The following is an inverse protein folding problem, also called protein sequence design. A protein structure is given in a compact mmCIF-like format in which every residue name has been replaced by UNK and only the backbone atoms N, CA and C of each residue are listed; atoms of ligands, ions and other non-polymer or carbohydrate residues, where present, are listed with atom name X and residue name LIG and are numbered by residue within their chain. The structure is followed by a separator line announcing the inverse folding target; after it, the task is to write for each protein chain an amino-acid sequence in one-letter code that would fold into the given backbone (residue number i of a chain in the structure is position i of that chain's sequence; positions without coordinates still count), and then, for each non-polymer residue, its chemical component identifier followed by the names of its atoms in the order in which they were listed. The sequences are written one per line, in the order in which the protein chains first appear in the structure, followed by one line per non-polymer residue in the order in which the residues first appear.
data_IF_881358728153
#
_entry.id   IF_881358728153
#
_cell.length_a   1.000
_cell.length_b   1.000
_cell.length_c   1.000
_cell.angle_alpha   90.00
_cell.angle_beta   90.00
_cell.angle_gamma   90.00
#
_symmetry.space_group_name_H-M   'P 1'
#
loop_
_entity.id
_entity.type
_entity.pdbx_description
1 polymer ?
#
# COMPACT_ATOMS: atom_id res chain seq x y z
N UNK A 1 -0.35 -25.01 -13.16
CA UNK A 1 0.81 -24.20 -12.20
C UNK A 1 0.35 -25.37 -11.17
N UNK A 2 1.13 -26.03 -10.80
CA UNK A 2 0.95 -27.26 -9.52
C UNK A 2 0.94 -26.04 -8.24
N UNK A 3 -0.04 -26.61 -7.51
CA UNK A 3 -0.79 -26.01 -6.21
C UNK A 3 -0.55 -26.50 -4.85
N UNK A 4 0.11 -25.67 -4.38
CA UNK A 4 0.59 -25.64 -3.00
C UNK A 4 0.38 -25.10 -1.49
N UNK A 5 0.19 -25.81 -0.45
CA UNK A 5 -0.44 -25.30 0.48
C UNK A 5 0.58 -24.34 1.44
N UNK A 6 0.31 -23.23 1.56
CA UNK A 6 1.42 -22.12 1.97
C UNK A 6 1.12 -21.46 3.11
N UNK A 7 0.04 -22.28 4.05
CA UNK A 7 -0.38 -21.72 5.57
C UNK A 7 -1.67 -21.11 5.79
N UNK A 8 -1.94 -20.64 6.69
CA UNK A 8 -3.35 -19.92 7.15
C UNK A 8 -3.17 -18.99 7.75
N UNK A 9 -4.34 -17.82 6.94
CA UNK A 9 -4.21 -16.34 7.65
C UNK A 9 -5.63 -15.79 8.20
N UNK A 10 -5.65 -14.93 8.56
CA UNK A 10 -7.16 -14.67 8.57
C UNK A 10 -7.44 -13.72 7.50
N UNK A 11 -6.50 -12.74 7.16
CA UNK A 11 -6.58 -11.70 5.95
C UNK A 11 -5.51 -11.74 4.89
N UNK A 12 -5.50 -11.65 3.69
CA UNK A 12 -5.30 -11.23 2.83
C UNK A 12 -4.61 -9.69 2.21
N UNK A 13 -3.66 -8.98 2.19
CA UNK A 13 -3.56 -7.36 1.67
C UNK A 13 -3.12 -7.43 0.29
N UNK A 14 -3.52 -7.49 -0.71
CA UNK A 14 -3.15 -7.66 -1.86
C UNK A 14 -2.30 -6.58 -2.57
N UNK A 15 -1.08 -5.89 -2.40
CA UNK A 15 -0.24 -4.52 -2.45
C UNK A 15 -0.10 -3.84 -1.34
N UNK A 16 1.38 -3.20 -1.54
CA UNK A 16 2.11 -2.76 -0.38
C UNK A 16 1.87 -1.23 -0.33
N UNK A 17 1.14 -0.75 -1.39
CA UNK A 17 1.19 0.90 -1.73
C UNK A 17 0.21 1.44 0.05
N UNK A 18 0.03 2.54 -0.27
CA UNK A 18 -0.35 3.55 1.26
C UNK A 18 -1.71 2.59 1.44
N UNK A 19 -2.47 2.23 0.70
CA UNK A 19 -3.53 1.58 1.36
C UNK A 19 -3.55 0.41 1.56
N UNK A 20 -2.52 -0.38 0.80
CA UNK A 20 -2.18 -1.77 1.51
C UNK A 20 -2.02 -1.41 3.15
N UNK A 21 -0.71 -0.86 3.03
CA UNK A 21 0.01 -0.81 3.92
C UNK A 21 -0.91 -0.87 5.57
N UNK A 22 -1.61 0.25 5.43
CA UNK A 22 -2.85 0.91 6.25
C UNK A 22 -3.33 -0.29 6.70
N UNK A 23 -4.13 -0.66 5.69
CA UNK A 23 -5.18 -1.91 5.79
C UNK A 23 -4.07 -3.27 6.42
N UNK A 24 -2.82 -3.24 6.09
CA UNK A 24 -2.03 -4.41 6.71
C UNK A 24 -1.87 -4.04 8.19
N UNK A 25 -1.52 -3.10 8.30
CA UNK A 25 -1.23 -2.27 9.76
C UNK A 25 -2.31 -2.98 11.37
N UNK A 26 -3.45 -1.83 10.27
CA UNK A 26 -4.91 -2.40 11.20
C UNK A 26 -5.17 -3.37 11.42
N UNK A 27 -5.02 -4.09 10.56
CA UNK A 27 -5.98 -5.80 10.50
C UNK A 27 -4.80 -6.20 11.67
N UNK A 28 -2.97 -6.33 11.53
CA UNK A 28 -2.45 -6.75 12.56
C UNK A 28 -2.32 -6.18 13.76
N UNK A 29 -2.43 -4.77 13.70
CA UNK A 29 -3.20 -3.98 15.48
C UNK A 29 -4.40 -4.83 16.03
N UNK A 30 -5.48 -5.43 14.83
CA UNK A 30 -6.01 -5.82 15.81
C UNK A 30 -6.14 -7.22 16.09
N UNK A 31 -4.95 -7.62 15.83
CA UNK A 31 -4.78 -9.06 16.56
C UNK A 31 -5.18 -9.81 15.29
N UNK A 32 -5.47 -9.72 14.27
CA UNK A 32 -5.80 -10.86 13.15
C UNK A 32 -4.12 -11.03 12.29
N UNK A 33 -3.78 -12.24 12.27
CA UNK A 33 -3.02 -12.68 11.06
C UNK A 33 -3.00 -12.38 9.90
N UNK A 34 -2.40 -11.47 9.36
CA UNK A 34 -2.22 -10.97 8.26
C UNK A 34 -1.28 -10.84 7.37
N UNK A 35 -1.18 -11.30 6.17
CA UNK A 35 -0.51 -11.54 5.15
C UNK A 35 -0.73 -10.29 4.38
N UNK A 36 0.21 -9.93 4.09
CA UNK A 36 0.50 -8.76 3.04
C UNK A 36 1.64 -8.93 2.07
N UNK A 37 0.90 -8.95 0.46
CA UNK A 37 1.64 -8.78 -0.73
C UNK A 37 2.19 -8.00 -1.23
N UNK A 38 3.79 -8.05 -1.60
CA UNK A 38 3.57 -7.06 -3.01
C UNK A 38 4.69 -7.67 -3.87
N UNK A 39 4.49 -7.40 -5.43
CA UNK A 39 4.85 -7.69 -6.39
C UNK A 39 6.85 -7.01 -6.02
N UNK A 40 6.75 -6.25 -5.22
CA UNK A 40 8.76 -5.74 -5.09
C UNK A 40 8.49 -5.41 -3.41
N UNK A 41 9.38 -5.62 -2.87
CA UNK A 41 9.64 -5.46 -1.68
C UNK A 41 10.33 -4.22 -1.21
N UNK A 42 11.67 -3.17 -2.67
CA UNK A 42 11.56 -2.16 -2.13
C UNK A 42 10.93 -1.12 -2.85
N UNK A 43 9.03 -1.39 -3.25
CA UNK A 43 8.77 -0.62 -3.69
C UNK A 43 7.46 -0.51 -2.73
N UNK A 44 7.98 -0.25 -1.37
CA UNK A 44 6.69 -0.34 -0.40
C UNK A 44 6.65 0.34 -0.32
N UNK A 45 5.39 1.31 0.01
CA UNK A 45 5.03 2.76 0.65
C UNK A 45 5.62 3.47 -0.68
N UNK A 46 5.65 3.35 -2.12
CA UNK A 46 6.62 4.26 -3.30
C UNK A 46 5.55 4.88 -3.29
N UNK A 47 6.19 6.47 -3.76
CA UNK A 47 5.58 7.57 -4.23
C UNK A 47 6.36 7.89 -5.43
N UNK A 48 5.57 7.62 -6.59
CA UNK A 48 6.32 7.37 -8.14
C UNK A 48 5.93 8.85 -8.77
N UNK A 49 5.34 9.97 -7.79
CA UNK A 49 5.08 11.37 -8.36
C UNK A 49 5.75 12.27 -7.36
N UNK A 50 5.09 12.74 -7.22
CA UNK A 50 5.98 14.02 -6.38
C UNK A 50 5.99 13.10 -4.48
N UNK A 51 7.50 13.01 -4.37
CA UNK A 51 7.39 12.31 -2.89
C UNK A 51 7.16 13.69 -1.42
N UNK A 52 5.54 14.06 -1.57
CA UNK A 52 4.98 14.50 -0.69
C UNK A 52 3.75 13.90 -0.33
N UNK A 53 3.06 14.36 1.30
CA UNK A 53 1.72 13.63 1.89
C UNK A 53 1.06 15.54 1.89
N UNK A 54 0.17 15.09 1.73
CA UNK A 54 -0.71 15.89 2.33
C UNK A 54 -1.45 17.12 1.00
N UNK A 55 -1.53 18.30 1.49
CA UNK A 55 -1.82 19.01 0.46
C UNK A 55 -3.35 19.15 0.11
N UNK A 56 -3.88 20.28 -0.52
CA UNK A 56 -5.21 20.36 -1.02
C UNK A 56 -5.56 18.84 -1.27
N UNK A 57 -7.36 18.63 -1.01
CA UNK A 57 -8.00 17.70 -1.11
C UNK A 57 -7.73 16.05 -0.95
N UNK A 58 -5.99 16.23 0.02
CA UNK A 58 -5.85 14.94 0.75
C UNK A 58 -4.73 15.46 1.94
N UNK A 59 -4.78 16.42 2.27
CA UNK A 59 -4.51 16.88 3.70
C UNK A 59 -5.47 16.04 4.85
N UNK A 60 -6.91 16.75 4.73
CA UNK A 60 -7.90 15.86 5.46
C UNK A 60 -7.84 14.55 5.62
N UNK A 61 -7.87 14.03 4.43
CA UNK A 61 -7.55 12.53 4.72
C UNK A 61 -6.40 11.71 5.54
N UNK A 62 -5.53 12.46 5.39
CA UNK A 62 -4.15 12.15 5.97
C UNK A 62 -4.32 12.12 7.30
N UNK A 63 -5.08 13.76 8.19
CA UNK A 63 -5.19 13.91 9.39
C UNK A 63 -6.54 12.65 9.94
N UNK A 64 -7.83 12.03 9.17
CA UNK A 64 -8.74 11.68 9.41
C UNK A 64 -8.17 10.13 9.60
N UNK A 65 -7.21 9.19 8.98
CA UNK A 65 -6.51 8.48 9.02
C UNK A 65 -5.26 8.29 9.95
N UNK A 66 -4.83 9.61 10.76
CA UNK A 66 -3.84 9.45 11.28
C UNK A 66 -4.14 9.22 12.84
N UNK A 67 -5.80 9.98 13.09
CA UNK A 67 -6.80 9.94 14.35
C UNK A 67 -7.16 8.53 14.53
N UNK A 68 -7.16 7.53 13.39
CA UNK A 68 -7.28 6.33 13.74
C UNK A 68 -6.53 5.56 13.37
N UNK A 69 -5.28 5.98 14.05
CA UNK A 69 -4.17 5.60 14.30
C UNK A 69 -3.42 4.90 13.41
N UNK A 70 -3.22 5.45 11.86
CA UNK A 70 -2.78 5.23 10.87
C UNK A 70 -1.31 5.70 10.67
N UNK A 71 -0.53 4.83 10.05
CA UNK A 71 1.04 5.03 10.04
C UNK A 71 1.57 6.41 9.31
N UNK A 72 0.92 6.85 7.79
CA UNK A 72 0.76 7.85 6.76
C UNK A 72 1.85 8.65 7.63
N UNK A 73 0.80 9.45 8.57
CA UNK A 73 1.09 10.76 8.80
C UNK A 73 2.86 10.81 10.01
N UNK A 74 2.61 9.90 10.78
CA UNK A 74 4.04 9.77 11.93
C UNK A 74 5.09 9.34 10.73
N UNK A 75 5.14 8.51 9.49
CA UNK A 75 6.46 8.22 8.83
C UNK A 75 6.41 9.44 7.97
N UNK A 76 5.09 10.67 7.57
CA UNK A 76 5.87 11.75 7.12
C UNK A 76 6.50 12.32 7.87
N UNK A 77 6.26 12.75 8.93
CA UNK A 77 6.87 13.31 9.96
C UNK A 77 8.12 13.23 10.23
N UNK A 78 8.43 11.87 10.14
CA UNK A 78 9.67 11.63 10.31
C UNK A 78 11.04 11.29 8.83
N UNK A 79 10.25 11.48 8.02
CA UNK A 79 10.89 11.77 6.37
C UNK A 79 10.88 12.76 6.15
N UNK A 80 10.17 13.98 6.68
CA UNK A 80 9.88 15.11 5.86
C UNK A 80 11.09 16.15 5.68
N UNK A 81 11.17 16.77 4.68
CA UNK A 81 12.04 17.81 4.35
C UNK A 81 11.96 19.30 4.30
N UNK A 82 10.34 19.16 3.92
CA UNK A 82 9.90 20.45 4.25
C UNK A 82 8.49 20.49 4.42
N UNK A 83 8.07 21.11 5.01
CA UNK A 83 6.64 21.84 5.72
C UNK A 83 5.83 22.96 5.14
N UNK A 84 4.78 22.90 4.16
CA UNK A 84 4.32 24.16 3.59
C UNK A 84 2.54 24.11 3.24
N UNK A 85 2.45 25.27 4.24
CA UNK A 85 0.96 25.82 4.12
C UNK A 85 0.91 26.04 2.55
N UNK A 86 0.03 25.25 1.62
CA UNK A 86 -0.61 25.81 0.62
C UNK A 86 -2.21 26.74 0.58
N UNK A 87 -1.78 27.43 -0.58
CA UNK A 87 -3.19 28.23 -0.69
C UNK A 87 -3.54 29.30 0.84
N UNK A 88 -2.20 30.10 1.20
CA UNK A 88 -2.21 31.58 2.16
C UNK A 88 -3.24 32.31 1.50
N UNK A 89 -2.95 32.82 0.72
CA UNK A 89 -3.67 33.80 0.13
C UNK A 89 -5.19 33.51 -0.47
N UNK A 90 -5.59 32.06 -0.25
CA UNK A 90 -7.17 31.39 -0.83
C UNK A 90 -8.36 31.94 1.09
N UNK A 91 -7.97 32.28 1.89
CA UNK A 91 -8.18 31.89 2.92
C UNK A 91 -8.13 30.80 3.47
N UNK A 92 -8.79 30.93 4.89
CA UNK A 92 -8.37 29.58 5.96
C UNK A 92 -9.26 28.37 5.78
N UNK A 93 -10.20 28.46 4.76
CA UNK A 93 -10.82 27.25 4.38
C UNK A 93 -10.17 26.09 3.08
N UNK A 94 -9.31 26.86 2.69
CA UNK A 94 -8.50 25.85 1.85
C UNK A 94 -7.29 25.97 2.03
N UNK A 95 -6.51 26.30 3.42
CA UNK A 95 -5.33 25.96 3.81
C UNK A 95 -5.06 24.16 3.65
N UNK A 96 -4.04 23.97 3.28
CA UNK A 96 -3.62 22.69 3.51
C UNK A 96 -2.36 22.62 3.84
N UNK A 97 -1.54 21.82 4.92
CA UNK A 97 -0.45 21.41 5.17
C UNK A 97 0.14 19.95 3.95
N UNK A 98 1.49 20.62 3.33
CA UNK A 98 1.67 19.49 2.56
C UNK A 98 3.30 19.35 3.25
N UNK A 99 3.82 18.03 3.64
CA UNK A 99 5.24 17.64 3.72
C UNK A 99 5.39 17.03 2.33
N UNK A 100 6.81 17.71 2.15
CA UNK A 100 7.46 17.59 1.18
C UNK A 100 8.46 16.08 1.86
N UNK A 101 8.77 15.18 1.59
CA UNK A 101 9.44 13.74 1.85
C UNK A 101 10.72 13.66 1.61
N UNK A 102 11.66 13.16 1.96
CA UNK A 102 12.80 12.42 1.65
C UNK A 102 11.81 10.90 0.91
N UNK A 103 11.80 10.30 -0.38
CA UNK A 103 11.42 9.43 -0.48
C UNK A 103 11.70 8.21 -0.33
N UNK A 104 13.03 8.05 -0.24
CA UNK A 104 14.12 6.47 0.32
C UNK A 104 13.79 6.66 1.96
N UNK A 105 13.95 7.63 2.83
CA UNK A 105 13.83 7.75 4.31
C UNK A 105 12.42 7.22 4.41
N UNK A 106 11.28 7.46 3.44
CA UNK A 106 9.52 7.46 3.81
C UNK A 106 9.41 6.36 3.67
N UNK A 107 9.97 5.28 2.42
CA UNK A 107 9.69 4.31 2.21
C UNK A 107 10.86 2.68 2.85
N UNK A 108 11.67 3.16 3.79
CA UNK A 108 12.44 2.72 4.82
C UNK A 108 12.07 2.54 5.66
N UNK A 109 11.14 3.81 6.64
CA UNK A 109 10.44 3.74 7.50
C UNK A 109 8.95 3.06 7.90
N UNK A 110 8.66 3.00 6.36
CA UNK A 110 6.76 2.37 6.01
C UNK A 110 7.38 0.89 5.78
N UNK A 111 8.48 0.34 4.96
CA UNK A 111 9.06 -1.22 5.00
C UNK A 111 9.42 -1.43 6.72
N UNK A 112 9.76 -1.16 7.29
CA UNK A 112 10.53 -1.45 8.62
C UNK A 112 8.89 -1.25 9.45
N UNK A 113 7.77 -0.37 9.57
CA UNK A 113 6.92 -0.56 10.31
C UNK A 113 6.81 -1.66 9.77
N UNK A 114 5.60 -2.01 8.22
CA UNK A 114 5.20 -3.32 8.33
C UNK A 114 6.16 -5.03 8.70
N UNK A 115 7.31 -4.42 8.33
CA UNK A 115 8.29 -5.72 9.03
C UNK A 115 8.85 -6.21 10.20
N UNK A 116 8.08 -5.32 10.85
CA UNK A 116 8.35 -5.50 13.04
C UNK A 116 7.24 -5.25 13.25
N UNK A 117 6.22 -5.85 12.61
CA UNK A 117 4.51 -5.20 13.36
C UNK A 117 4.52 -6.67 13.88
N UNK A 118 4.16 -7.07 14.89
CA UNK A 118 3.00 -8.10 15.44
C UNK A 118 1.95 -8.66 14.47
N UNK A 119 2.35 -10.19 14.00
CA UNK A 119 0.83 -10.51 13.28
C UNK A 119 0.99 -9.96 12.04
N UNK A 120 2.06 -9.66 11.38
CA UNK A 120 2.06 -9.51 10.11
C UNK A 120 3.46 -10.11 9.23
N UNK A 121 2.64 -10.77 8.57
CA UNK A 121 3.76 -10.82 7.45
C UNK A 121 4.26 -10.38 5.88
N UNK A 122 4.91 -10.48 5.42
CA UNK A 122 4.89 -9.20 4.06
C UNK A 122 5.88 -10.06 2.99
N UNK A 123 5.34 -10.32 1.95
CA UNK A 123 5.48 -11.66 1.33
C UNK A 123 5.73 -10.79 -0.64
N UNK A 124 6.61 -11.09 -0.46
CA UNK A 124 6.97 -10.43 -2.16
C UNK A 124 6.46 -11.65 -3.22
N UNK A 125 5.68 -11.43 -4.02
CA UNK A 125 5.07 -12.31 -4.83
C UNK A 125 3.67 -11.72 -5.72
N UNK A 126 3.51 -11.92 -6.62
CA UNK A 126 1.90 -11.30 -7.35
C UNK A 126 0.89 -12.58 -6.96
N UNK A 127 -0.04 -12.03 -6.54
CA UNK A 127 -1.17 -12.87 -6.10
C UNK A 127 -2.18 -13.16 -7.62
N UNK A 128 -2.12 -13.80 -7.94
CA UNK A 128 -3.25 -14.01 -9.39
C UNK A 128 -4.45 -14.83 -9.42
N UNK A 129 -4.84 -15.15 -8.23
CA UNK A 129 -6.57 -15.66 -7.93
C UNK A 129 -6.57 -15.28 -6.53
N UNK A 130 -7.92 -15.21 -6.51
CA UNK A 130 -9.09 -15.37 -4.86
C UNK A 130 -9.80 -16.36 -5.03
N UNK A 131 -9.16 -17.52 -3.88
CA UNK A 131 -10.55 -18.76 -4.24
C UNK A 131 -11.46 -18.10 -3.53
N UNK A 132 -13.02 -18.46 -3.53
CA UNK A 132 -13.93 -18.49 -3.15
C UNK A 132 -14.64 -19.66 -2.96
N UNK A 133 -15.45 -19.92 -1.75
CA UNK A 133 -16.17 -20.92 -1.11
C UNK A 133 -17.26 -20.56 -0.29
N UNK A 134 -18.56 -21.40 -0.64
CA UNK A 134 -20.05 -20.82 -0.59
C UNK A 134 -20.14 -19.34 -0.20
N UNK A 135 -19.61 -18.06 -1.17
CA UNK A 135 -20.00 -17.28 -1.08
C UNK A 135 -19.04 -16.68 -0.49
N UNK A 136 -18.10 -16.45 0.13
CA UNK A 136 -16.98 -15.75 1.20
C UNK A 136 -15.66 -16.33 0.43
N UNK A 137 -14.58 -15.27 0.65
CA UNK A 137 -13.43 -15.97 -0.08
C UNK A 137 -13.03 -16.68 1.51
N UNK A 138 -12.05 -17.72 0.58
CA UNK A 138 -11.71 -18.94 1.29
C UNK A 138 -9.79 -18.61 1.21
N UNK A 139 -9.14 -18.09 0.29
CA UNK A 139 -7.74 -18.07 0.22
C UNK A 139 -7.47 -17.20 -1.21
N UNK A 140 -6.20 -16.97 -1.26
CA UNK A 140 -5.24 -16.52 -2.39
C UNK A 140 -4.18 -17.31 -2.79
N UNK A 141 -3.93 -17.06 -4.34
CA UNK A 141 -3.08 -17.83 -5.00
C UNK A 141 -2.13 -17.07 -5.73
N UNK A 142 -0.80 -17.44 -5.56
CA UNK A 142 0.43 -16.49 -5.51
C UNK A 142 0.70 -17.51 -7.42
N UNK A 143 1.26 -16.31 -7.95
CA UNK A 143 1.56 -16.84 -9.48
C UNK A 143 2.98 -18.38 -9.48
N UNK A 144 3.56 -18.24 -8.38
CA UNK A 144 4.28 -19.34 -7.87
C UNK A 144 3.73 -20.80 -7.44
N UNK A 145 2.49 -20.47 -7.48
CA UNK A 145 1.17 -21.49 -6.86
C UNK A 145 1.28 -21.93 -5.86
N UNK A 146 1.37 -21.26 -4.88
CA UNK A 146 1.27 -21.47 -2.99
C UNK A 146 -0.35 -20.60 -2.64
N UNK A 147 -0.62 -21.60 -2.03
CA UNK A 147 -2.08 -21.16 -1.90
C UNK A 147 -2.37 -20.88 -0.10
N UNK A 148 -2.38 -19.44 0.12
CA UNK A 148 -2.79 -19.24 1.59
C UNK A 148 -4.61 -19.37 1.60
N UNK A 149 -4.50 -19.78 3.01
CA UNK A 149 -6.50 -19.85 3.22
C UNK A 149 -6.42 -18.93 3.87
N UNK A 150 -7.61 -17.85 3.31
CA UNK A 150 -8.04 -17.03 4.61
C UNK A 150 -9.48 -16.41 4.44
N UNK A 151 -9.63 -15.97 5.42
CA UNK A 151 -10.84 -15.61 5.60
C UNK A 151 -11.69 -14.17 5.00
N UNK A 152 -10.52 -12.97 4.60
CA UNK A 152 -10.92 -12.01 3.70
C UNK A 152 -9.63 -12.28 2.77
N UNK A 153 -10.10 -10.47 2.15
CA UNK A 153 -9.27 -10.32 1.31
C UNK A 153 -9.01 -8.66 0.92
N UNK A 154 -8.28 -7.89 1.00
CA UNK A 154 -8.36 -6.45 0.75
C UNK A 154 -7.38 -6.44 -0.64
N UNK A 155 -8.30 -6.15 -1.10
CA UNK A 155 -6.95 -5.37 -3.07
C UNK A 155 -6.89 -4.15 -3.02
N UNK A 156 -5.60 -4.20 -2.62
CA UNK A 156 -4.66 -2.72 -2.76
C UNK A 156 -4.07 -2.44 -3.68
N UNK A 157 -3.99 -2.86 -5.25
CA UNK A 157 -3.33 -3.37 -6.17
C UNK A 157 -2.81 -1.82 -7.09
N UNK A 158 -3.93 -0.37 -6.59
CA UNK A 158 -3.54 0.48 -7.10
C UNK A 158 -3.64 0.80 -8.60
N UNK A 159 -2.44 1.46 -8.99
CA UNK A 159 -2.56 1.63 -10.46
C UNK A 159 -1.71 0.49 -11.22
N UNK A 160 -0.86 -0.74 -10.74
CA UNK A 160 -0.64 -1.50 -10.88
C UNK A 160 -1.32 -3.03 -11.93
N UNK A 161 -3.26 -2.90 -11.23
CA UNK A 161 -3.68 -3.55 -12.13
C UNK A 161 -4.09 -3.65 -13.46
N UNK A 162 -3.51 -4.04 -14.85
CA UNK A 162 -4.07 -3.59 -15.79
C UNK A 162 -3.17 -2.56 -16.45
N UNK A 163 -2.24 -2.24 -15.43
CA UNK A 163 -1.47 -0.20 -16.08
C UNK A 163 -0.62 -0.43 -17.22
N UNK A 164 -1.44 1.19 -17.88
CA UNK A 164 -0.35 1.44 -18.91
C UNK A 164 -0.10 2.55 -18.68
N UNK A 165 1.79 2.66 -19.51
CA UNK A 165 1.93 3.90 -19.49
C UNK A 165 1.86 4.73 -20.78
N UNK A 166 1.61 5.90 -20.73
CA UNK A 166 1.17 6.53 -22.21
C UNK A 166 2.61 7.78 -22.12
N UNK A 167 3.44 7.73 -23.36
CA UNK A 167 4.16 8.37 -23.06
C UNK A 167 4.13 8.89 -24.88
N UNK A 168 3.57 10.15 -25.05
CA UNK A 168 3.19 10.95 -26.47
C UNK A 168 2.49 9.74 -27.14
N UNK A 169 2.53 9.30 -28.13
CA UNK A 169 2.09 8.30 -29.15
C UNK A 169 2.40 6.85 -29.01
N UNK A 170 2.90 6.45 -27.83
CA UNK A 170 4.02 5.51 -27.34
C UNK A 170 3.01 4.78 -25.92
N UNK A 171 2.35 3.53 -26.15
CA UNK A 171 1.76 2.93 -25.21
C UNK A 171 2.48 1.48 -24.80
N UNK A 172 2.68 1.77 -23.72
CA UNK A 172 3.10 0.49 -22.85
C UNK A 172 2.15 -0.29 -21.70
N UNK A 173 1.99 -1.70 -21.90
CA UNK A 173 1.38 -2.30 -20.19
C UNK A 173 2.47 -2.12 -19.49
N UNK A 174 2.40 -1.64 -18.46
CA UNK A 174 3.53 -1.20 -16.85
C UNK A 174 2.71 -0.50 -15.86
N UNK A 175 3.45 -0.69 -14.70
CA UNK A 175 2.97 -0.16 -13.42
C UNK A 175 3.92 0.77 -13.62
N UNK A 176 3.90 1.80 -12.68
CA UNK A 176 4.19 3.21 -12.06
C UNK A 176 6.27 2.36 -12.34
N UNK A 177 7.03 3.71 -12.27
CA UNK A 177 8.52 3.92 -12.22
C UNK A 177 9.00 2.80 -12.85
N UNK A 178 8.64 2.14 -13.71
CA UNK A 178 8.71 1.25 -14.92
C UNK A 178 8.64 -0.31 -14.57
N UNK A 179 8.00 -0.50 -13.08
CA UNK A 179 7.53 -1.78 -12.96
C UNK A 179 6.35 -2.35 -13.90
N UNK A 180 6.66 -3.69 -13.81
CA UNK A 180 5.97 -4.47 -14.58
C UNK A 180 4.11 -4.28 -14.00
N UNK A 181 3.03 -3.97 -15.22
CA UNK A 181 1.80 -4.35 -14.90
C UNK A 181 1.63 -5.55 -14.21
N UNK A 182 0.55 -5.68 -13.31
CA UNK A 182 0.25 -6.79 -12.50
C UNK A 182 -1.07 -7.54 -13.40
#
# INVERSE_FOLDING_TARGET
MIRYDAGEFDIAVIGAGHAGIEAALAAARMGLRTLCFTVNLDAVGNMPCNPAIGGTGKGHLVRELDALGGEMGRAADRACIQYRILNRGKGPAVWSLRAQADRREYQKVMKNNLELQENLWVKQAEVVEILTEGGGVSGVVTHTGAVYRVKAAVVATGTYLGGRTIVGEVVRDSGPDGLAAA
#
